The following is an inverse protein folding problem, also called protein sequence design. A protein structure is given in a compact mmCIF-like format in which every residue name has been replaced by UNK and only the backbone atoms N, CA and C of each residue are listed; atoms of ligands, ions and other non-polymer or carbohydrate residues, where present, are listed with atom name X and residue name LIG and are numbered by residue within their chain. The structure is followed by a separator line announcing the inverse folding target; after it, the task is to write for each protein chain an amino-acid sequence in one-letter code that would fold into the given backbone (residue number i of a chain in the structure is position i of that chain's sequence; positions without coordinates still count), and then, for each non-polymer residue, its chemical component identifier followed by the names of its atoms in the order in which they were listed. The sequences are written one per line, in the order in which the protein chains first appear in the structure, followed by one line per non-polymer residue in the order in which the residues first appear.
data_IF_103323714552
#
_entry.id   IF_103323714552
#
_cell.length_a   1.000
_cell.length_b   1.000
_cell.length_c   1.000
_cell.angle_alpha   90.00
_cell.angle_beta   90.00
_cell.angle_gamma   90.00
#
_symmetry.space_group_name_H-M   'P 1'
#
loop_
_entity.id
_entity.type
_entity.pdbx_description
1 polymer ?
#
# COMPACT_ATOMS: atom_id res chain seq x y z
N UNK A 1 12.69 20.08 1.84
CA UNK A 1 11.32 19.63 2.72
C UNK A 1 12.47 18.62 3.74
N UNK A 2 12.70 18.89 4.44
CA UNK A 2 13.19 17.87 5.96
C UNK A 2 12.27 17.41 6.55
N UNK A 3 12.74 15.97 7.01
CA UNK A 3 11.79 15.09 7.21
C UNK A 3 11.17 15.68 8.72
N UNK A 4 11.29 16.59 9.36
CA UNK A 4 10.40 17.65 10.31
C UNK A 4 9.23 18.44 9.93
N UNK A 5 9.72 19.11 8.94
CA UNK A 5 8.49 19.72 7.85
C UNK A 5 7.64 18.61 7.71
N UNK A 6 7.82 17.71 6.66
CA UNK A 6 7.27 16.67 6.34
C UNK A 6 6.19 15.85 7.61
N UNK A 7 6.64 15.36 8.60
CA UNK A 7 6.04 15.10 9.27
C UNK A 7 5.03 15.80 9.68
N UNK A 8 5.11 17.88 9.96
CA UNK A 8 4.29 18.35 10.34
C UNK A 8 3.23 18.81 9.35
N UNK A 9 3.62 18.98 8.48
CA UNK A 9 2.56 18.76 7.17
C UNK A 9 1.29 17.51 6.84
N UNK A 10 2.02 16.88 7.55
CA UNK A 10 1.75 15.37 6.95
C UNK A 10 0.84 14.91 8.54
N UNK A 11 0.66 15.15 9.28
CA UNK A 11 0.29 15.37 10.91
C UNK A 11 0.62 14.00 11.23
N UNK A 12 2.22 13.39 11.27
CA UNK A 12 2.72 12.29 11.64
C UNK A 12 4.18 12.75 12.37
N UNK A 13 4.14 11.90 13.45
CA UNK A 13 5.85 11.87 14.33
C UNK A 13 6.82 10.90 13.37
N UNK A 14 8.16 11.81 13.64
CA UNK A 14 9.14 11.65 13.22
C UNK A 14 9.44 9.90 13.41
N UNK A 15 8.89 9.73 14.28
CA UNK A 15 8.93 8.20 15.05
C UNK A 15 8.11 7.43 13.87
N UNK A 16 6.89 7.40 13.32
CA UNK A 16 5.46 6.96 12.59
C UNK A 16 6.70 6.84 11.35
N UNK A 17 7.56 8.28 10.86
CA UNK A 17 8.00 8.52 9.80
C UNK A 17 9.05 7.12 9.56
N UNK A 18 10.11 7.03 10.60
CA UNK A 18 11.12 5.56 10.48
C UNK A 18 10.43 4.77 10.97
N UNK A 19 9.17 4.13 11.40
CA UNK A 19 8.57 2.94 10.89
C UNK A 19 8.45 2.38 9.94
N UNK A 20 7.98 3.83 9.43
CA UNK A 20 7.53 3.32 7.88
C UNK A 20 8.52 3.32 6.79
N UNK A 21 9.39 4.01 7.03
CA UNK A 21 10.69 3.48 6.04
C UNK A 21 11.45 2.33 6.59
N UNK A 22 11.20 1.57 7.78
CA UNK A 22 11.90 0.49 8.07
C UNK A 22 11.23 -0.43 7.55
N UNK A 23 9.68 -0.53 7.25
CA UNK A 23 8.85 -1.57 6.84
C UNK A 23 8.69 -1.33 5.57
N UNK A 24 8.92 -0.15 4.73
CA UNK A 24 8.16 0.52 3.25
C UNK A 24 9.41 0.43 2.41
N UNK A 25 10.30 0.98 3.22
CA UNK A 25 11.32 2.26 2.48
C UNK A 25 12.29 1.01 1.55
N UNK A 26 12.40 -0.04 1.39
CA UNK A 26 13.21 -0.93 0.60
C UNK A 26 11.81 -1.31 -1.08
N UNK A 27 10.72 -0.91 -0.63
CA UNK A 27 9.89 -1.30 -1.90
C UNK A 27 9.59 -0.46 -2.73
N UNK A 28 10.36 -0.35 -4.33
CA UNK A 28 9.76 0.48 -5.01
C UNK A 28 8.52 0.93 -5.33
N UNK A 29 8.11 2.50 -5.54
CA UNK A 29 6.28 2.70 -5.47
C UNK A 29 5.77 2.07 -6.67
N UNK A 30 6.59 1.63 -7.94
CA UNK A 30 6.14 0.89 -8.84
C UNK A 30 5.39 -0.24 -8.18
N UNK A 31 6.57 -0.94 -7.56
CA UNK A 31 6.56 -2.58 -7.47
C UNK A 31 5.10 -2.32 -6.26
N UNK A 32 4.89 -1.47 -5.56
CA UNK A 32 3.82 -1.04 -4.54
C UNK A 32 2.49 -1.21 -5.41
N UNK A 33 2.45 -0.10 -6.18
CA UNK A 33 1.34 0.33 -7.19
C UNK A 33 1.04 -0.87 -7.92
N UNK A 34 2.06 -2.07 -8.79
CA UNK A 34 1.61 -3.41 -9.03
C UNK A 34 0.70 -4.24 -7.85
N UNK A 35 1.73 -4.14 -7.21
CA UNK A 35 0.86 -5.43 -5.82
C UNK A 35 -0.14 -4.78 -5.33
N UNK A 36 -0.40 -3.38 -5.43
CA UNK A 36 -2.43 -2.78 -5.76
C UNK A 36 -3.10 -3.40 -6.38
N UNK A 37 -2.77 -3.33 -7.43
CA UNK A 37 -3.52 -3.97 -8.95
C UNK A 37 -3.83 -5.11 -9.41
N UNK A 38 -2.51 -5.91 -8.85
CA UNK A 38 -3.13 -7.70 -8.66
C UNK A 38 -3.98 -7.56 -7.97
N UNK A 39 -3.84 -7.30 -6.50
CA UNK A 39 -4.58 -7.38 -5.28
C UNK A 39 -6.24 -7.09 -5.95
N UNK A 40 -6.44 -6.01 -6.49
CA UNK A 40 -7.41 -5.81 -6.76
C UNK A 40 -8.12 -6.64 -7.71
N UNK A 41 -7.36 -7.28 -8.44
CA UNK A 41 -8.07 -7.79 -10.16
C UNK A 41 -8.21 -9.73 -9.13
N UNK A 42 -7.22 -10.09 -8.30
CA UNK A 42 -7.55 -11.20 -8.06
C UNK A 42 -9.10 -11.33 -7.04
N UNK A 43 -9.24 -10.25 -6.43
CA UNK A 43 -10.47 -9.86 -5.77
C UNK A 43 -11.57 -9.84 -6.90
N UNK A 44 -11.29 -9.38 -7.92
CA UNK A 44 -12.43 -9.32 -8.62
C UNK A 44 -12.54 -10.94 -9.60
N UNK A 45 -11.33 -11.75 -9.71
CA UNK A 45 -11.94 -12.70 -10.29
C UNK A 45 -12.31 -13.96 -9.11
N UNK A 46 -11.64 -13.70 -7.67
CA UNK A 46 -12.51 -14.51 -6.47
C UNK A 46 -13.70 -14.28 -6.51
N UNK A 47 -14.02 -13.39 -6.84
CA UNK A 47 -15.64 -13.19 -6.89
C UNK A 47 -16.72 -13.68 -7.91
N UNK A 48 -15.91 -13.61 -9.39
CA UNK A 48 -16.74 -14.24 -10.94
C UNK A 48 -16.17 -15.84 -10.55
N UNK A 49 -15.37 -16.47 -9.67
CA UNK A 49 -15.17 -17.76 -9.18
C UNK A 49 -15.95 -18.29 -8.53
N UNK A 50 -16.34 -17.51 -7.45
CA UNK A 50 -17.80 -17.63 -6.88
C UNK A 50 -18.84 -17.62 -7.29
N UNK A 51 -19.32 -16.79 -7.84
CA UNK A 51 -20.82 -16.60 -8.81
C UNK A 51 -20.34 -17.58 -9.58
N UNK A 52 -19.50 -18.09 -10.47
CA UNK A 52 -19.92 -19.62 -11.74
C UNK A 52 -20.02 -20.67 -10.96
N UNK A 53 -19.55 -20.74 -9.56
CA UNK A 53 -19.84 -21.96 -8.98
C UNK A 53 -21.10 -21.90 -8.03
N UNK A 54 -21.67 -20.47 -7.79
CA UNK A 54 -23.16 -20.71 -6.93
C UNK A 54 -24.04 -20.86 -8.12
N UNK A 55 -23.73 -20.71 -9.33
CA UNK A 55 -24.68 -20.61 -9.88
C UNK A 55 -24.86 -22.28 -10.80
#
# INVERSE_FOLDING_TARGET
MAIPELCRSGGFSQATFCKWRTKYGGIPVSEARRLRELKSENAKLERLLAEAHLG
#
